data_IF_082976876007
#
_entry.id   IF_082976876007
#
_cell.length_a   1.000
_cell.length_b   1.000
_cell.length_c   1.000
_cell.angle_alpha   90.00
_cell.angle_beta   90.00
_cell.angle_gamma   90.00
#
_symmetry.space_group_name_H-M   'P 1'
#
loop_
_entity.id
_entity.type
_entity.pdbx_description
1 polymer ?
#
# COMPACT_ATOMS: atom_id res chain seq x y z
N UNK A 1 -50.97 10.59 29.29
CA UNK A 1 -51.53 9.36 29.32
C UNK A 1 -51.98 9.04 28.15
N UNK A 2 -51.76 7.62 27.43
CA UNK A 2 -52.15 7.01 26.20
C UNK A 2 -51.48 7.34 25.36
N UNK A 3 -50.61 5.78 25.14
CA UNK A 3 -49.76 5.55 23.61
C UNK A 3 -50.61 4.59 23.25
N UNK A 4 -50.80 4.28 21.84
CA UNK A 4 -51.83 3.37 21.09
C UNK A 4 -50.28 2.30 21.09
N UNK A 5 -50.68 0.88 20.68
CA UNK A 5 -49.78 -0.09 20.72
C UNK A 5 -49.58 -0.46 18.86
N UNK A 6 -49.13 -0.31 17.74
CA UNK A 6 -48.47 -1.41 16.83
C UNK A 6 -49.20 -1.95 15.70
N UNK A 7 -49.29 -1.49 14.92
CA UNK A 7 -49.91 -1.83 13.19
C UNK A 7 -49.47 -3.31 12.88
N UNK A 8 -50.43 -3.34 11.90
CA UNK A 8 -50.66 -4.66 11.41
C UNK A 8 -49.75 -5.53 10.56
N UNK A 9 -49.71 -6.85 10.95
CA UNK A 9 -49.01 -8.26 9.79
C UNK A 9 -49.31 -7.34 8.61
N UNK A 10 -47.53 -7.82 7.94
CA UNK A 10 -47.68 -7.34 5.86
C UNK A 10 -46.45 -8.83 6.11
N UNK A 11 -46.62 -9.66 5.38
CA UNK A 11 -45.61 -10.91 5.11
C UNK A 11 -44.37 -10.43 4.17
N UNK A 12 -43.30 -10.67 4.42
CA UNK A 12 -41.81 -10.12 3.43
C UNK A 12 -41.06 -11.56 2.94
N UNK A 13 -41.39 -10.64 1.65
CA UNK A 13 -40.68 -12.19 0.66
C UNK A 13 -39.12 -12.88 1.44
N UNK A 14 -39.29 -13.92 1.13
CA UNK A 14 -37.54 -14.72 1.42
C UNK A 14 -37.03 -14.65 0.75
N UNK A 15 -36.01 -13.48 0.43
CA UNK A 15 -35.40 -13.10 -0.21
C UNK A 15 -33.76 -14.14 0.30
N UNK A 16 -32.92 -14.78 -0.48
CA UNK A 16 -31.86 -15.52 -0.12
C UNK A 16 -30.72 -14.71 -0.24
N UNK A 17 -29.58 -14.65 0.90
CA UNK A 17 -28.76 -13.79 0.77
C UNK A 17 -28.13 -14.57 -0.23
N UNK A 18 -28.12 -13.20 -1.92
CA UNK A 18 -27.12 -13.17 -2.86
C UNK A 18 -25.74 -12.55 -2.35
N UNK A 19 -24.74 -13.53 -2.25
CA UNK A 19 -23.18 -13.40 -2.40
C UNK A 19 -23.07 -11.65 -1.95
N UNK A 20 -23.05 -11.59 -0.79
CA UNK A 20 -21.91 -10.19 -0.29
C UNK A 20 -20.99 -9.90 -1.36
N UNK A 21 -21.44 -8.81 -2.04
CA UNK A 21 -19.94 -8.21 -3.26
C UNK A 21 -19.70 -7.67 -2.50
N UNK A 22 -18.56 -7.88 -1.79
CA UNK A 22 -17.59 -7.13 -1.06
C UNK A 22 -16.36 -7.15 -2.03
N UNK A 23 -16.99 -5.29 -2.48
CA UNK A 23 -16.10 -4.61 -3.37
C UNK A 23 -14.60 -4.87 -2.13
N UNK A 24 -13.70 -4.92 -3.72
CA UNK A 24 -12.15 -5.12 -2.47
C UNK A 24 -11.85 -3.95 -2.07
N UNK A 25 -12.19 -3.75 -0.43
CA UNK A 25 -11.46 -2.76 0.22
C UNK A 25 -10.21 -2.49 -0.11
N UNK A 26 -10.35 -1.15 -0.73
CA UNK A 26 -8.81 -0.42 -0.93
C UNK A 26 -7.69 -1.00 0.31
N UNK A 27 -7.28 -1.46 -0.35
CA UNK A 27 -6.29 -2.90 -0.27
C UNK A 27 -5.25 -2.20 0.37
N UNK A 28 -5.14 -2.32 1.93
CA UNK A 28 -3.93 -1.26 2.69
C UNK A 28 -3.05 -1.10 2.33
N UNK A 29 -1.80 -0.52 3.45
CA UNK A 29 -1.12 0.23 2.69
C UNK A 29 0.36 -1.04 2.45
N UNK A 30 -0.09 -2.18 1.88
CA UNK A 30 0.98 -2.99 1.79
C UNK A 30 0.64 -3.35 0.59
N UNK A 31 -0.80 -2.87 -0.22
CA UNK A 31 -0.85 -4.00 -1.54
C UNK A 31 -0.16 -4.47 -2.52
N UNK A 32 0.54 -3.14 -2.42
CA UNK A 32 1.13 -3.41 -4.28
C UNK A 32 2.45 -4.23 -3.79
N UNK A 33 3.13 -4.03 -2.51
CA UNK A 33 4.81 -4.35 -2.19
C UNK A 33 4.81 -5.38 -1.70
N UNK A 34 3.53 -6.82 -1.29
CA UNK A 34 3.62 -7.57 -0.39
C UNK A 34 3.10 -8.40 -1.44
N UNK A 35 3.70 -9.84 -1.29
CA UNK A 35 2.51 -11.18 -1.49
C UNK A 35 1.85 -11.22 -0.37
N UNK A 36 0.38 -11.17 -0.78
CA UNK A 36 -0.99 -11.65 0.44
C UNK A 36 -0.53 -12.72 0.96
N UNK A 37 -0.16 -14.11 -0.35
CA UNK A 37 -0.21 -15.43 0.28
C UNK A 37 0.71 -15.58 1.88
N UNK A 38 1.80 -15.14 1.44
CA UNK A 38 3.18 -15.40 2.49
C UNK A 38 3.23 -14.17 3.36
N UNK A 39 3.08 -12.73 3.37
CA UNK A 39 3.48 -11.79 3.90
C UNK A 39 4.68 -11.50 3.44
N UNK A 40 5.64 -11.93 1.94
CA UNK A 40 6.73 -11.51 1.65
C UNK A 40 6.51 -9.63 1.13
N UNK A 41 7.80 -8.95 2.14
CA UNK A 41 7.57 -7.61 1.10
C UNK A 41 8.49 -7.06 0.60
N UNK A 42 8.52 -6.95 -1.02
CA UNK A 42 9.82 -6.51 -1.51
C UNK A 42 10.33 -5.31 -1.54
N UNK A 43 11.53 -5.73 -1.14
CA UNK A 43 12.31 -4.20 -1.33
C UNK A 43 13.17 -4.22 -2.74
N UNK A 44 13.35 -2.92 -3.29
CA UNK A 44 14.53 -3.14 -3.94
C UNK A 44 16.07 -3.22 -3.41
N UNK A 45 17.00 -4.28 -4.45
CA UNK A 45 18.28 -4.18 -3.71
C UNK A 45 18.94 -2.98 -3.69
N UNK A 46 19.36 -2.19 -4.76
CA UNK A 46 19.40 -1.18 -4.72
C UNK A 46 18.71 0.47 -5.86
N UNK A 47 18.91 0.95 -6.01
CA UNK A 47 18.14 2.60 -6.46
C UNK A 47 18.26 2.16 -8.26
N UNK A 48 17.61 2.04 -8.66
CA UNK A 48 16.80 1.74 -10.17
C UNK A 48 18.19 2.85 -11.07
N UNK A 49 18.04 2.91 -12.05
CA UNK A 49 19.12 3.89 -12.92
C UNK A 49 18.65 5.12 -12.96
N UNK A 50 16.91 5.28 -13.10
CA UNK A 50 16.41 6.34 -12.89
C UNK A 50 15.57 6.96 -11.66
N UNK A 51 15.84 6.31 -10.38
CA UNK A 51 15.50 6.53 -9.31
C UNK A 51 15.63 8.13 -8.86
N UNK A 52 14.34 8.31 -8.69
CA UNK A 52 13.39 9.85 -7.97
C UNK A 52 15.04 10.23 -7.04
N UNK A 53 15.61 9.51 -6.26
CA UNK A 53 16.73 10.02 -5.22
C UNK A 53 18.14 10.27 -5.83
N UNK A 54 18.21 9.77 -7.13
CA UNK A 54 19.41 10.73 -7.31
C UNK A 54 19.25 12.27 -7.85
N UNK A 55 20.70 12.76 -7.88
CA UNK A 55 21.03 13.36 -8.09
C UNK A 55 20.35 14.05 -9.71
N UNK A 56 20.28 15.33 -10.18
CA UNK A 56 20.01 15.92 -11.37
C UNK A 56 18.41 15.17 -11.95
N UNK A 57 17.78 14.64 -11.18
CA UNK A 57 16.17 14.68 -11.62
C UNK A 57 16.22 13.84 -12.88
N UNK A 58 16.75 12.80 -12.61
CA UNK A 58 16.13 11.78 -13.99
C UNK A 58 14.99 11.74 -14.69
N UNK A 59 13.98 11.88 -13.88
CA UNK A 59 12.48 11.34 -13.87
C UNK A 59 11.75 12.74 -14.70
N UNK A 60 12.38 13.69 -14.69
CA UNK A 60 11.76 15.16 -14.82
C UNK A 60 10.81 15.15 -13.91
N UNK A 61 10.50 15.27 -12.73
CA UNK A 61 9.93 15.70 -11.55
C UNK A 61 9.86 17.28 -11.47
N UNK A 62 8.32 17.61 -11.04
CA UNK A 62 8.19 18.85 -10.60
C UNK A 62 8.78 19.05 -9.08
N UNK A 63 9.13 20.37 -9.30
CA UNK A 63 10.07 20.85 -7.89
C UNK A 63 9.16 20.45 -6.63
N UNK A 64 9.47 20.05 -6.18
CA UNK A 64 9.05 19.27 -4.56
C UNK A 64 8.28 18.46 -4.71
N UNK A 65 7.75 17.66 -5.87
CA UNK A 65 7.17 16.50 -6.14
C UNK A 65 7.76 15.11 -5.04
N UNK A 66 8.87 15.12 -5.32
CA UNK A 66 9.76 14.03 -4.39
C UNK A 66 9.25 14.19 -2.88
N UNK A 67 9.62 15.54 -2.23
CA UNK A 67 9.31 15.96 -0.89
C UNK A 67 7.85 15.92 -0.40
N UNK A 68 6.86 15.74 -1.49
CA UNK A 68 5.27 15.95 -1.18
C UNK A 68 5.05 13.93 -1.45
N UNK A 69 5.63 12.99 -2.13
CA UNK A 69 5.69 12.10 -2.12
C UNK A 69 5.92 10.83 -0.59
N UNK A 70 7.01 11.69 -0.56
CA UNK A 70 7.65 11.00 0.50
C UNK A 70 7.36 11.51 2.15
N UNK A 71 6.41 12.84 2.15
CA UNK A 71 5.71 13.03 2.84
C UNK A 71 4.52 12.71 3.26
N UNK A 72 3.65 12.48 1.75
CA UNK A 72 2.59 11.75 2.35
C UNK A 72 2.74 9.89 2.15
N UNK A 73 3.58 9.52 1.91
CA UNK A 73 4.10 7.97 2.31
C UNK A 73 4.47 7.77 4.42
N UNK A 74 5.20 8.85 4.31
CA UNK A 74 4.88 8.99 6.07
C UNK A 74 4.14 9.65 6.62
N UNK A 75 3.61 9.83 6.33
CA UNK A 75 1.39 10.92 7.20
C UNK A 75 1.06 9.34 7.62
N UNK A 76 0.76 8.36 6.31
CA UNK A 76 0.06 7.20 6.05
C UNK A 76 0.87 5.70 6.76
N UNK A 77 2.04 6.01 7.40
CA UNK A 77 3.14 5.07 7.58
C UNK A 77 2.97 3.89 5.96
N UNK A 78 2.81 4.34 5.15
CA UNK A 78 3.41 4.22 3.87
C UNK A 78 4.86 3.60 3.12
N UNK A 79 4.99 4.28 1.89
CA UNK A 79 6.00 3.70 1.38
C UNK A 79 5.82 4.38 0.00
N UNK A 80 7.25 4.38 -0.56
CA UNK A 80 7.20 4.80 -2.37
C UNK A 80 7.86 3.46 -3.01
N UNK A 81 6.77 3.07 -3.77
CA UNK A 81 7.04 2.24 -4.71
C UNK A 81 7.91 2.31 -5.78
N UNK A 82 9.16 1.52 -6.13
CA UNK A 82 9.80 1.78 -7.13
C UNK A 82 9.44 1.68 -8.11
N UNK A 83 9.56 3.06 -8.95
CA UNK A 83 8.89 3.29 -10.38
C UNK A 83 9.15 1.90 -11.41
N UNK A 84 10.58 1.39 -11.77
CA UNK A 84 10.56 0.06 -12.03
C UNK A 84 10.34 -0.71 -12.12
N UNK A 85 9.56 -1.25 -10.93
CA UNK A 85 8.85 -2.76 -10.45
C UNK A 85 7.30 -2.13 -10.69
N UNK A 86 6.56 -1.25 -10.95
CA UNK A 86 4.83 -0.48 -11.08
C UNK A 86 5.08 -1.83 -12.38
N UNK A 87 3.55 -2.50 -12.22
CA UNK A 87 3.11 -3.27 -13.12
C UNK A 87 3.93 -4.55 -13.32
N UNK A 88 4.88 -4.78 -12.05
CA UNK A 88 5.45 -6.11 -12.26
C UNK A 88 4.84 -6.86 -11.45
N UNK A 89 4.94 -8.43 -11.85
CA UNK A 89 4.43 -9.25 -10.30
C UNK A 89 4.84 -9.46 -9.07
N UNK A 90 6.08 -8.50 -8.82
CA UNK A 90 6.63 -8.20 -7.81
C UNK A 90 6.92 -6.64 -7.39
N UNK A 91 5.96 -5.53 -7.19
CA UNK A 91 6.40 -4.46 -6.90
C UNK A 91 7.12 -4.36 -5.63
N UNK A 92 7.98 -3.16 -5.49
CA UNK A 92 8.52 -3.27 -4.52
C UNK A 92 9.22 -1.99 -4.02
N UNK A 93 9.22 -1.93 -2.85
CA UNK A 93 10.07 -0.38 -2.06
C UNK A 93 10.87 -0.27 -2.23
N UNK A 94 10.74 1.46 -3.01
CA UNK A 94 11.57 2.02 -3.71
C UNK A 94 13.08 1.97 -2.91
N UNK A 95 14.19 1.27 -2.95
CA UNK A 95 15.35 1.67 -2.16
C UNK A 95 15.87 3.00 -1.69
N UNK A 96 15.62 4.04 -2.38
CA UNK A 96 15.93 5.60 -2.27
C UNK A 96 15.13 6.21 -0.70
N UNK A 97 13.92 5.84 -0.80
CA UNK A 97 12.81 5.55 -0.10
C UNK A 97 13.66 5.02 1.37
N UNK A 98 13.66 3.69 1.11
CA UNK A 98 13.85 2.88 1.86
C UNK A 98 15.41 3.13 3.26
N UNK A 99 16.69 3.52 2.50
CA UNK A 99 17.93 4.70 2.58
C UNK A 99 17.58 5.52 3.10
N UNK A 100 16.61 6.44 2.92
CA UNK A 100 16.44 7.73 3.76
C UNK A 100 16.26 7.56 4.82
N UNK A 101 16.45 8.96 5.89
CA UNK A 101 16.69 9.13 6.75
C UNK A 101 15.09 8.42 7.54
N UNK A 102 14.04 8.35 6.89
CA UNK A 102 13.19 7.95 7.34
C UNK A 102 12.49 6.45 7.24
N UNK A 103 13.50 5.79 6.81
CA UNK A 103 13.58 4.37 6.70
C UNK A 103 12.54 3.34 7.38
N UNK A 104 12.18 3.93 9.42
CA UNK A 104 11.45 3.62 10.12
C UNK A 104 10.53 3.65 9.60
N UNK A 105 9.93 4.53 9.13
CA UNK A 105 8.51 5.01 8.89
C UNK A 105 7.22 4.21 8.14
N UNK A 106 7.61 3.53 7.20
CA UNK A 106 7.44 2.46 6.82
C UNK A 106 6.70 1.28 7.40
N UNK A 107 5.29 0.95 7.47
CA UNK A 107 5.19 0.02 8.35
C UNK A 107 5.28 -0.98 8.40
N UNK A 108 5.10 -1.66 6.53
CA UNK A 108 5.55 -2.59 5.73
C UNK A 108 7.20 -3.13 5.62
N UNK A 109 8.07 -1.73 5.75
CA UNK A 109 9.35 -2.20 5.95
C UNK A 109 10.08 -2.74 7.19
N UNK A 110 9.29 -1.87 8.14
CA UNK A 110 9.08 -2.52 9.68
C UNK A 110 9.03 -3.82 10.02
N UNK A 111 7.96 -3.84 9.85
CA UNK A 111 7.03 -5.53 9.84
C UNK A 111 7.68 -6.41 9.48
N UNK A 112 7.92 -6.55 8.38
CA UNK A 112 9.09 -7.24 7.27
C UNK A 112 9.89 -7.78 7.73
N UNK A 113 11.13 -6.90 8.24
CA UNK A 113 12.07 -6.84 9.01
C UNK A 113 11.82 -7.63 9.97
N UNK A 114 10.67 -6.90 11.20
CA UNK A 114 10.67 -8.09 12.27
C UNK A 114 10.71 -9.31 12.53
N UNK A 115 9.36 -9.53 11.20
CA UNK A 115 9.04 -11.13 10.94
C UNK A 115 10.02 -11.51 9.89
N UNK A 116 11.43 -10.80 9.45
CA UNK A 116 12.37 -12.06 8.57
C UNK A 116 11.28 -12.21 7.15
N UNK A 117 10.67 -11.38 6.83
CA UNK A 117 9.64 -11.62 5.85
C UNK A 117 10.54 -10.72 4.27
N UNK A 118 11.40 -10.08 4.70
CA UNK A 118 11.52 -9.08 3.98
C UNK A 118 12.56 -9.48 2.66
N UNK A 119 11.95 -9.61 1.70
CA UNK A 119 12.78 -9.92 0.48
C UNK A 119 13.34 -8.67 -0.40
N UNK A 120 14.68 -9.07 -0.54
CA UNK A 120 15.51 -8.29 -1.92
C UNK A 120 15.26 -8.28 -3.05
N UNK A 121 14.91 -7.90 -3.84
CA UNK A 121 14.79 -7.86 -5.44
C UNK A 121 15.46 -6.79 -6.49
N UNK A 122 15.98 -7.30 -7.41
CA UNK A 122 16.93 -6.23 -8.65
C UNK A 122 15.83 -5.38 -8.64
N UNK A 123 15.86 -4.22 -9.26
CA UNK A 123 14.96 -3.69 -10.42
C UNK A 123 15.33 -3.67 -11.83
N UNK A 124 14.72 -3.86 -12.61
CA UNK A 124 14.89 -4.06 -14.23
C UNK A 124 15.43 -2.74 -14.84
#
# INVERSE_FOLDING_TARGET
MNRPTADSHGEWPRQRPGHDDVEPEDDGPYADVADPATGTVWLCAHRCGTCIFHPGNPMYLQPGRVADMVSHARRAEGHVVCHKTLGTDAPAICRGFADGPDQGRSFALRLARALGTLTEISPP
#
